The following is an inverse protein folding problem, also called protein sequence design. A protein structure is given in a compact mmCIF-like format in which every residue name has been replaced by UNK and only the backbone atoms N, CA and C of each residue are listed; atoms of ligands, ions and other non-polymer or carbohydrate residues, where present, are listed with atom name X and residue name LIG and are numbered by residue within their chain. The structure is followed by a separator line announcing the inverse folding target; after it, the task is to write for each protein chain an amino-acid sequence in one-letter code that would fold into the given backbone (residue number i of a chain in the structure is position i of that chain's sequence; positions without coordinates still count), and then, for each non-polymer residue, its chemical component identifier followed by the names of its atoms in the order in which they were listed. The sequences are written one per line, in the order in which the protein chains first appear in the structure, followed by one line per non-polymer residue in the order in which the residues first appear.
data_IF_259712700153
#
_entry.id   IF_259712700153
#
_cell.length_a   1.000
_cell.length_b   1.000
_cell.length_c   1.000
_cell.angle_alpha   90.00
_cell.angle_beta   90.00
_cell.angle_gamma   90.00
#
_symmetry.space_group_name_H-M   'P 1'
#
loop_
_entity.id
_entity.type
_entity.pdbx_description
1 polymer ?
#
# COMPACT_ATOMS: atom_id res chain seq x y z
N UNK A 1 0.36 15.56 -11.79
CA UNK A 1 1.15 14.38 -12.13
C UNK A 1 0.62 13.49 -13.53
N UNK A 2 0.86 13.29 -14.50
CA UNK A 2 0.46 12.38 -15.64
C UNK A 2 -0.30 11.27 -15.48
N UNK A 3 0.05 10.99 -14.00
CA UNK A 3 -1.45 9.46 -13.41
C UNK A 3 -2.70 10.28 -13.16
N UNK A 4 -2.63 11.30 -12.54
CA UNK A 4 -3.32 12.18 -11.69
C UNK A 4 -4.21 12.47 -12.41
N UNK A 5 -3.59 13.49 -13.70
CA UNK A 5 -3.97 14.14 -14.83
C UNK A 5 -5.16 13.30 -15.42
N UNK A 6 -4.65 12.09 -15.75
CA UNK A 6 -5.16 11.35 -16.16
C UNK A 6 -6.20 10.86 -15.69
N UNK A 7 -6.51 10.69 -14.47
CA UNK A 7 -7.47 10.23 -13.66
C UNK A 7 -8.55 11.20 -13.57
N UNK A 8 -8.36 12.67 -13.38
CA UNK A 8 -9.23 13.51 -13.34
C UNK A 8 -9.82 13.58 -14.69
N UNK A 9 -9.00 13.59 -15.97
CA UNK A 9 -10.01 13.47 -16.94
C UNK A 9 -10.52 12.52 -17.81
N UNK A 10 -10.26 11.40 -17.40
CA UNK A 10 -11.14 10.37 -17.76
C UNK A 10 -12.51 10.08 -16.84
N UNK A 11 -12.25 10.59 -15.45
CA UNK A 11 -13.46 10.36 -14.27
C UNK A 11 -14.46 11.76 -14.67
N UNK A 12 -14.13 12.80 -15.12
CA UNK A 12 -14.89 14.06 -15.24
C UNK A 12 -15.56 14.02 -16.98
N UNK A 13 -14.88 12.87 -17.56
CA UNK A 13 -15.63 12.34 -18.78
C UNK A 13 -16.51 11.16 -18.34
N UNK A 14 -16.88 10.67 -17.22
CA UNK A 14 -17.78 9.94 -16.88
C UNK A 14 -17.58 8.30 -17.32
N UNK A 15 -15.71 8.47 -17.79
CA UNK A 15 -15.23 7.04 -17.94
C UNK A 15 -15.18 6.45 -16.46
N UNK A 16 -15.23 5.20 -15.59
CA UNK A 16 -14.90 4.62 -15.16
C UNK A 16 -12.96 4.48 -15.30
N UNK A 17 -12.71 4.21 -13.92
CA UNK A 17 -11.35 4.59 -13.66
C UNK A 17 -10.43 3.39 -12.70
N UNK A 18 -9.98 2.75 -13.28
CA UNK A 18 -9.14 1.73 -12.73
C UNK A 18 -7.63 1.49 -12.26
N UNK A 19 -6.65 1.42 -11.62
CA UNK A 19 -5.67 1.81 -10.80
C UNK A 19 -5.26 1.14 -10.26
N UNK A 20 -3.58 0.65 -10.26
CA UNK A 20 -3.01 0.15 -9.07
C UNK A 20 -1.88 1.13 -8.24
N UNK A 21 -1.80 2.61 -8.57
CA UNK A 21 -1.57 3.39 -8.11
C UNK A 21 -1.66 4.39 -6.58
N UNK A 22 -1.11 3.32 -5.96
CA UNK A 22 -1.28 3.56 -3.99
C UNK A 22 -1.30 4.74 -3.47
N UNK A 23 -0.21 5.35 -3.85
CA UNK A 23 0.42 6.75 -3.76
C UNK A 23 -0.64 7.85 -4.23
N UNK A 24 -1.04 7.63 -5.28
CA UNK A 24 -2.66 8.86 -6.02
C UNK A 24 -3.51 8.76 -4.83
N UNK A 25 -4.12 7.27 -4.74
CA UNK A 25 -4.96 7.41 -4.08
C UNK A 25 -4.70 7.29 -2.43
N UNK A 26 -4.06 7.12 -1.69
CA UNK A 26 -3.83 7.58 -0.44
C UNK A 26 -3.52 9.19 -0.37
N UNK A 27 -3.27 10.25 -1.47
CA UNK A 27 -3.07 11.44 -0.94
C UNK A 27 -4.05 12.11 -2.12
N UNK A 28 -4.47 11.42 -3.06
CA UNK A 28 -5.99 12.33 -3.78
C UNK A 28 -7.16 11.25 -3.88
N UNK A 29 -7.60 10.17 -3.08
CA UNK A 29 -8.72 9.11 -3.34
C UNK A 29 -9.63 10.19 -3.47
N UNK A 30 -9.93 10.63 -2.30
CA UNK A 30 -10.92 11.36 -1.70
C UNK A 30 -11.83 12.22 -2.72
N UNK A 31 -10.84 13.28 -3.29
CA UNK A 31 -10.88 13.70 -4.56
C UNK A 31 -11.70 13.43 -5.64
N UNK A 32 -10.94 12.18 -5.99
CA UNK A 32 -10.95 11.19 -7.43
C UNK A 32 -12.78 10.53 -6.84
N UNK A 33 -12.82 10.12 -5.86
CA UNK A 33 -13.71 9.37 -5.46
C UNK A 33 -15.32 10.28 -5.55
N UNK A 34 -14.94 11.51 -5.12
CA UNK A 34 -16.41 12.48 -5.51
C UNK A 34 -16.18 13.28 -6.97
N UNK A 35 -15.29 12.80 -7.30
CA UNK A 35 -14.80 13.40 -9.38
C UNK A 35 -15.72 12.51 -9.75
N UNK A 36 -15.61 10.89 -9.27
CA UNK A 36 -15.92 9.87 -9.77
C UNK A 36 -17.33 9.60 -9.89
N UNK A 37 -18.46 10.40 -8.40
CA UNK A 37 -19.66 10.39 -8.00
C UNK A 37 -20.24 11.37 -8.85
N UNK A 38 -19.83 12.81 -8.55
CA UNK A 38 -20.45 13.83 -9.53
C UNK A 38 -20.11 13.26 -10.67
N UNK A 39 -19.70 12.58 -11.63
CA UNK A 39 -19.46 12.49 -12.62
C UNK A 39 -20.38 10.91 -13.10
N UNK A 40 -21.37 10.35 -12.80
CA UNK A 40 -21.88 8.55 -12.87
C UNK A 40 -20.54 7.74 -13.29
N UNK A 41 -19.55 8.13 -12.64
CA UNK A 41 -18.19 6.71 -13.30
C UNK A 41 -18.00 6.20 -11.51
N UNK A 42 -17.11 5.28 -11.91
CA UNK A 42 -16.70 4.32 -10.64
C UNK A 42 -14.79 4.85 -10.90
N UNK A 43 -14.62 4.86 -9.52
CA UNK A 43 -13.02 4.65 -9.44
C UNK A 43 -12.98 3.04 -8.32
N UNK A 44 -12.16 2.58 -9.31
CA UNK A 44 -11.66 0.71 -8.78
C UNK A 44 -10.15 0.74 -8.23
N UNK A 45 -9.89 0.52 -7.22
CA UNK A 45 -8.22 0.69 -7.00
C UNK A 45 -7.73 -0.88 -5.97
N UNK A 46 -8.63 -2.24 -6.24
CA UNK A 46 -7.90 -3.31 -5.56
C UNK A 46 -6.71 -3.71 -5.86
N UNK A 47 -6.42 -3.53 -6.42
CA UNK A 47 -4.62 -3.66 -7.05
C UNK A 47 -3.78 -2.57 -6.65
N UNK A 48 -4.09 -1.59 -6.08
CA UNK A 48 -3.34 -0.72 -5.04
C UNK A 48 -2.67 -1.55 -3.67
N UNK A 49 -3.86 -2.29 -3.02
CA UNK A 49 -3.56 -2.65 -1.50
C UNK A 49 -3.37 -4.61 -2.09
N UNK A 50 -2.45 -4.87 -1.03
CA UNK A 50 -2.47 -6.55 -1.07
C UNK A 50 -2.41 -7.28 -2.45
N UNK A 51 -2.15 -6.38 -3.74
CA UNK A 51 -1.83 -7.49 -5.22
C UNK A 51 -3.41 -8.10 -5.18
N UNK A 52 -3.38 -9.53 -5.67
CA UNK A 52 -3.91 -10.01 -5.54
C UNK A 52 -5.10 -10.62 -4.51
N UNK A 53 -4.90 -10.38 -3.38
CA UNK A 53 -5.60 -10.36 -1.94
C UNK A 53 -7.34 -9.54 -2.76
N UNK A 54 -8.14 -9.92 -2.36
CA UNK A 54 -9.17 -8.90 -2.23
C UNK A 54 -9.51 -8.30 -1.09
N UNK A 55 -8.83 -7.57 -0.78
CA UNK A 55 -8.92 -6.49 0.50
C UNK A 55 -9.53 -5.88 0.44
N UNK A 56 -9.52 -4.62 -0.34
CA UNK A 56 -10.74 -2.99 -0.55
C UNK A 56 -11.94 -4.19 -0.73
N UNK A 57 -12.13 -4.86 -1.40
CA UNK A 57 -13.55 -5.34 -1.50
C UNK A 57 -14.03 -5.69 -0.29
N UNK A 58 -13.24 -7.23 0.24
CA UNK A 58 -13.79 -7.38 1.74
C UNK A 58 -14.09 -6.21 2.47
N UNK A 59 -13.21 -5.45 2.50
CA UNK A 59 -13.77 -4.29 3.88
C UNK A 59 -15.00 -3.60 3.40
N UNK A 60 -14.75 -3.05 1.98
CA UNK A 60 -15.82 -2.36 1.32
C UNK A 60 -17.07 -3.15 1.54
N UNK A 61 -17.07 -3.87 1.08
CA UNK A 61 -18.30 -4.85 0.17
C UNK A 61 -18.67 -6.27 1.07
N UNK A 62 -17.82 -6.78 1.42
CA UNK A 62 -18.17 -8.31 2.54
C UNK A 62 -18.52 -8.06 4.00
N UNK A 63 -17.63 -6.68 4.80
CA UNK A 63 -17.57 -6.64 6.23
C UNK A 63 -18.56 -5.42 6.21
N UNK A 64 -19.53 -4.67 5.05
CA UNK A 64 -19.82 -3.21 4.99
C UNK A 64 -21.33 -3.47 6.23
N UNK A 65 -21.52 -4.57 6.91
CA UNK A 65 -22.02 -4.16 7.83
C UNK A 65 -21.95 -4.70 9.59
N UNK A 66 -20.19 -4.68 9.53
CA UNK A 66 -19.59 -4.81 10.27
C UNK A 66 -19.26 -3.92 11.19
N UNK A 67 -18.84 -3.51 12.38
CA UNK A 67 -17.85 -2.53 12.94
C UNK A 67 -16.81 -3.01 13.21
N UNK A 68 -15.78 -2.20 12.14
CA UNK A 68 -14.18 -3.07 12.52
C UNK A 68 -13.35 -2.03 13.31
N UNK A 69 -12.91 -2.77 14.22
CA UNK A 69 -12.09 -2.06 15.21
C UNK A 69 -10.66 -2.29 15.24
N UNK A 70 -10.31 -3.12 14.25
CA UNK A 70 -8.61 -2.91 13.75
C UNK A 70 -8.33 -3.81 12.42
N UNK A 71 -7.20 -3.04 11.39
CA UNK A 71 -6.55 -3.48 10.37
C UNK A 71 -5.50 -3.72 10.89
N UNK A 72 -4.65 -4.65 10.83
CA UNK A 72 -3.06 -5.03 10.33
C UNK A 72 -3.21 -5.99 9.31
N UNK A 73 -1.85 -6.06 9.51
CA UNK A 73 -1.30 -7.10 8.19
C UNK A 73 0.33 -6.73 7.80
N UNK A 74 1.03 -7.83 6.75
CA UNK A 74 1.87 -7.76 6.17
C UNK A 74 1.80 -6.93 4.76
N UNK A 75 1.87 -5.90 4.57
CA UNK A 75 1.72 -5.15 3.32
C UNK A 75 2.78 -4.91 2.25
N UNK A 76 4.28 -5.73 2.64
CA UNK A 76 5.61 -5.08 1.91
C UNK A 76 5.69 -6.62 1.57
N UNK A 77 5.96 -7.19 0.58
CA UNK A 77 6.71 -8.66 0.12
C UNK A 77 8.06 -8.10 0.25
N UNK A 78 8.78 -6.98 -0.25
CA UNK A 78 9.91 -7.04 -0.01
C UNK A 78 10.83 -7.35 1.54
N UNK A 79 10.09 -6.43 1.99
CA UNK A 79 10.44 -5.95 3.69
C UNK A 79 10.09 -7.78 4.26
N UNK A 80 8.65 -8.21 4.06
CA UNK A 80 8.55 -9.75 4.46
C UNK A 80 9.97 -10.49 4.27
N UNK A 81 9.89 -10.66 2.48
CA UNK A 81 11.53 -11.43 2.41
C UNK A 81 12.67 -11.04 3.52
N UNK A 82 13.15 -9.89 3.24
CA UNK A 82 14.14 -9.58 4.00
C UNK A 82 14.47 -10.15 5.24
N UNK A 83 13.08 -9.64 6.38
CA UNK A 83 13.48 -10.19 7.17
C UNK A 83 12.97 -11.80 7.89
N UNK A 84 12.54 -12.29 6.98
CA UNK A 84 12.04 -13.88 6.58
C UNK A 84 13.37 -14.77 6.56
N UNK A 85 14.17 -13.50 5.68
CA UNK A 85 15.63 -14.55 5.59
C UNK A 85 16.72 -14.07 6.32
N UNK A 86 16.58 -13.15 7.31
CA UNK A 86 17.27 -12.67 8.11
C UNK A 86 17.13 -13.92 9.37
N UNK A 87 15.65 -14.10 9.84
CA UNK A 87 15.51 -14.92 10.95
C UNK A 87 15.91 -16.62 10.60
N UNK A 88 16.07 -16.38 9.70
CA UNK A 88 16.07 -18.25 9.17
C UNK A 88 17.59 -18.23 8.69
N UNK A 89 18.30 -17.29 8.37
CA UNK A 89 19.41 -17.52 7.90
C UNK A 89 20.54 -17.08 8.96
N UNK A 90 20.01 -16.16 9.88
CA UNK A 90 20.88 -15.29 10.85
C UNK A 90 21.90 -14.47 10.56
N UNK A 91 21.56 -13.89 9.01
CA UNK A 91 22.91 -13.50 8.04
C UNK A 91 21.82 -12.07 8.33
N UNK A 92 22.79 -10.57 8.24
CA UNK A 92 22.63 -9.63 8.34
C UNK A 92 21.86 -8.57 7.02
N UNK A 93 21.17 -7.77 7.36
CA UNK A 93 20.49 -6.95 6.58
C UNK A 93 21.26 -6.42 5.45
N UNK A 94 22.19 -6.41 5.45
CA UNK A 94 22.98 -5.46 4.49
C UNK A 94 23.40 -6.88 3.30
N UNK A 95 23.28 -7.63 3.75
CA UNK A 95 23.99 -9.07 2.75
C UNK A 95 22.68 -9.43 2.43
N UNK A 96 21.16 -9.57 2.99
CA UNK A 96 20.34 -10.06 2.65
C UNK A 96 19.58 -9.17 1.70
N UNK A 97 19.84 -7.86 1.96
CA UNK A 97 19.31 -6.78 1.02
C UNK A 97 20.18 -6.89 -0.39
N UNK A 98 21.52 -7.33 -0.81
CA UNK A 98 21.79 -7.28 -1.76
C UNK A 98 21.84 -8.80 -2.46
N UNK A 99 21.69 -9.71 -1.69
CA UNK A 99 20.62 -11.38 -2.01
C UNK A 99 19.09 -10.51 -2.74
N UNK A 100 18.59 -10.00 -2.17
CA UNK A 100 17.08 -9.60 -2.96
C UNK A 100 17.05 -9.02 -3.71
N UNK A 101 18.04 -7.79 -4.16
CA UNK A 101 18.16 -7.36 -5.84
C UNK A 101 18.52 -7.96 -6.87
N UNK A 102 19.61 -9.10 -6.21
CA UNK A 102 20.51 -9.83 -7.23
C UNK A 102 18.78 -10.70 -7.77
N UNK A 103 18.39 -11.51 -6.94
CA UNK A 103 16.88 -11.96 -6.94
C UNK A 103 15.88 -11.42 -8.02
N UNK A 104 15.87 -9.73 -7.73
CA UNK A 104 14.58 -9.24 -8.66
C UNK A 104 13.83 -9.21 -6.98
N UNK A 105 14.31 -9.60 -6.06
CA UNK A 105 12.83 -9.03 -4.86
C UNK A 105 12.99 -7.66 -4.63
N UNK A 106 13.91 -7.15 -4.69
CA UNK A 106 14.37 -5.44 -4.33
C UNK A 106 14.51 -4.91 -5.74
N UNK A 107 14.24 -3.31 -5.57
CA UNK A 107 15.03 -2.32 -6.72
C UNK A 107 16.71 -2.13 -6.13
N UNK A 108 17.56 -1.82 -7.08
CA UNK A 108 18.30 -0.61 -6.99
C UNK A 108 18.58 0.32 -6.24
N UNK A 109 16.96 1.43 -5.86
CA UNK A 109 16.67 1.82 -4.79
C UNK A 109 15.70 1.47 -4.04
N UNK A 110 15.67 1.23 -2.88
CA UNK A 110 15.17 -0.31 -2.20
C UNK A 110 14.04 0.93 -0.87
N UNK A 111 14.26 2.07 -1.13
CA UNK A 111 13.74 3.08 0.14
C UNK A 111 12.58 2.89 0.53
N UNK A 112 11.47 2.88 -1.11
CA UNK A 112 10.21 2.74 -0.95
C UNK A 112 9.73 1.76 0.00
N UNK A 113 10.18 0.63 -0.21
CA UNK A 113 9.79 -0.35 0.41
C UNK A 113 10.59 -1.09 1.61
N UNK A 114 11.51 -0.41 1.67
CA UNK A 114 12.74 -0.96 3.44
C UNK A 114 12.65 0.30 3.99
N UNK A 115 12.13 1.41 3.77
CA UNK A 115 11.85 2.60 4.60
C UNK A 115 10.10 2.71 5.41
N UNK A 116 9.64 1.54 4.90
CA UNK A 116 7.94 1.41 4.89
C UNK A 116 7.06 1.98 4.12
N UNK A 117 7.40 3.09 3.29
CA UNK A 117 7.16 4.08 2.52
C UNK A 117 5.45 3.21 1.62
N UNK A 118 5.23 2.11 1.39
CA UNK A 118 4.48 1.36 0.60
C UNK A 118 3.97 0.72 1.40
N UNK A 119 4.41 -0.02 2.41
CA UNK A 119 3.54 -0.38 3.76
C UNK A 119 2.40 0.70 4.31
N UNK A 120 2.95 1.75 4.45
CA UNK A 120 2.03 2.88 5.13
C UNK A 120 1.54 3.47 3.89
N UNK A 121 1.54 3.66 2.92
CA UNK A 121 0.73 4.08 1.76
C UNK A 121 -0.58 2.77 1.54
N UNK A 122 -0.63 1.96 1.39
CA UNK A 122 -1.63 0.47 1.53
C UNK A 122 -2.12 0.34 3.04
N UNK A 123 -1.37 1.18 3.75
CA UNK A 123 -2.15 0.88 5.19
C UNK A 123 -3.15 2.32 5.45
N UNK A 124 -2.73 3.24 4.75
CA UNK A 124 -3.54 4.31 4.38
C UNK A 124 -4.80 4.34 4.29
N UNK A 125 -4.79 3.60 2.81
CA UNK A 125 -6.07 3.18 1.83
C UNK A 125 -6.86 2.44 2.75
N UNK A 126 -6.59 1.37 3.40
CA UNK A 126 -6.88 0.18 4.26
C UNK A 126 -7.43 1.16 5.32
N UNK A 127 -7.34 1.70 6.06
CA UNK A 127 -7.80 2.70 7.62
C UNK A 127 -8.97 3.39 6.87
N UNK A 128 -8.72 4.07 6.09
CA UNK A 128 -9.71 5.33 5.02
C UNK A 128 -10.91 4.40 5.13
N UNK A 129 -10.98 3.17 4.28
CA UNK A 129 -11.64 2.67 3.74
C UNK A 129 -12.54 1.66 5.39
N UNK A 130 -11.60 0.73 5.68
CA UNK A 130 -12.08 0.29 7.11
C UNK A 130 -13.03 1.08 8.76
N UNK A 131 -12.65 2.57 8.97
CA UNK A 131 -12.90 3.28 9.51
C UNK A 131 -13.61 4.94 8.85
N UNK A 132 -14.26 4.33 7.24
CA UNK A 132 -15.01 5.28 6.53
C UNK A 132 -14.68 6.87 6.98
N UNK A 133 -13.28 7.09 6.75
CA UNK A 133 -12.44 8.65 6.79
C UNK A 133 -11.74 8.66 5.59
N UNK A 134 -11.35 10.10 5.31
CA UNK A 134 -10.65 10.49 4.35
C UNK A 134 -8.86 10.24 4.88
N UNK A 135 -8.45 9.57 3.67
CA UNK A 135 -7.22 8.97 3.83
C UNK A 135 -6.22 10.13 4.57
N UNK A 136 -5.14 9.96 5.11
CA UNK A 136 -4.04 10.82 5.94
C UNK A 136 -2.96 10.23 5.92
N UNK A 137 -1.95 10.33 5.38
CA UNK A 137 -0.78 9.11 4.72
C UNK A 137 -0.47 10.34 5.99
N UNK A 138 -0.09 11.66 6.27
CA UNK A 138 1.15 12.27 6.75
C UNK A 138 0.50 11.48 8.73
N UNK A 139 -0.29 11.71 8.57
CA UNK A 139 -0.95 10.99 10.49
C UNK A 139 0.10 9.65 10.79
N UNK A 140 0.20 9.13 9.31
CA UNK A 140 1.09 7.34 9.51
C UNK A 140 2.38 7.64 10.34
N UNK A 141 2.51 7.17 11.07
CA UNK A 141 3.53 6.78 12.32
C UNK A 141 4.52 5.67 11.48
N UNK A 142 5.81 6.15 10.53
CA UNK A 142 6.64 5.21 9.78
C UNK A 142 7.78 4.76 10.09
N UNK A 143 8.28 3.28 10.38
CA UNK A 143 9.67 3.23 10.62
C UNK A 143 10.05 1.96 9.58
N UNK A 144 11.03 2.12 9.05
CA UNK A 144 11.30 0.57 8.16
C UNK A 144 12.24 -0.31 8.85
N UNK A 145 12.83 -1.06 8.08
CA UNK A 145 13.80 -2.36 8.62
C UNK A 145 14.73 -2.25 8.95
N UNK A 146 15.59 -1.30 8.40
CA UNK A 146 17.39 -1.06 8.79
C UNK A 146 17.81 -1.04 9.26
N UNK A 147 17.45 -0.72 10.56
CA UNK A 147 17.99 -0.69 11.80
C UNK A 147 17.66 -2.44 12.65
N UNK A 148 16.79 -3.09 11.63
CA UNK A 148 16.48 -4.84 12.39
C UNK A 148 18.08 -5.16 12.44
N UNK A 149 18.64 -6.01 13.32
CA UNK A 149 19.86 -7.05 13.31
C UNK A 149 19.48 -8.60 13.74
N UNK A 150 20.72 -9.09 13.20
CA UNK A 150 20.18 -10.56 13.34
C UNK A 150 20.53 -11.08 14.31
N UNK A 151 20.61 -10.16 16.04
CA UNK A 151 20.68 -10.56 16.81
C UNK A 151 19.32 -10.05 17.69
N UNK A 152 18.26 -9.18 17.01
CA UNK A 152 17.38 -9.07 17.12
C UNK A 152 15.97 -10.31 17.20
N UNK A 153 16.64 -11.65 16.27
CA UNK A 153 15.84 -12.72 15.97
C UNK A 153 15.92 -14.18 17.29
N UNK A 154 17.26 -13.60 18.37
CA UNK A 154 17.99 -14.49 18.58
C UNK A 154 17.07 -14.64 20.18
#
# INVERSE_FOLDING_TARGET
GVALDLARASLSSGKHFVTANKAMIAHHGTELAQLAEANNAHLMFEAAVAGGIPAVKTLREGLAGNQINRVAGILNGTCNYILSTMETTGRDFDEVLADAQRLGYAEAEPSFDVDGIDAAHKLTILAAIAFGHQPDFNAVSIQGIRDVSSVDFA
#
